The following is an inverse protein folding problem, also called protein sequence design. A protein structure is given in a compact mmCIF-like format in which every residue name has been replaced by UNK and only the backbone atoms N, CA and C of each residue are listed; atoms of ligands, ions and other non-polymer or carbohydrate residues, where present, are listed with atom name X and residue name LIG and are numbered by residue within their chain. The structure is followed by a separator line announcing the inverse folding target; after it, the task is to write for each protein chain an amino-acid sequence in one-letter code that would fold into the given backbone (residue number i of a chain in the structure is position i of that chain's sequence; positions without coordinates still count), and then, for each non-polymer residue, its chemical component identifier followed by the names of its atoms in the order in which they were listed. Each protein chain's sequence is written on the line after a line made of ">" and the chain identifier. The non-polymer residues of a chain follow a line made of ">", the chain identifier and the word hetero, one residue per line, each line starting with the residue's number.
data_IF_536699986777
#
_entry.id   IF_536699986777
#
_cell.length_a   1.000
_cell.length_b   1.000
_cell.length_c   1.000
_cell.angle_alpha   90.00
_cell.angle_beta   90.00
_cell.angle_gamma   90.00
#
_symmetry.space_group_name_H-M   'P 1'
#
loop_
_entity.id
_entity.type
_entity.pdbx_description
1 polymer ?
#
# COMPACT_ATOMS: atom_id res chain seq x y z
N UNK A 1 0.55 14.13 -2.59
CA UNK A 1 1.54 12.79 -2.45
C UNK A 1 0.62 11.55 -1.74
N UNK A 2 -0.38 11.80 -1.14
CA UNK A 2 -1.33 10.62 -0.60
C UNK A 2 -2.08 9.73 -1.83
N UNK A 3 -2.82 10.97 -2.35
CA UNK A 3 -4.12 10.81 -3.24
C UNK A 3 -3.21 9.43 -4.19
N UNK A 4 -1.99 9.15 -4.85
CA UNK A 4 -1.61 8.32 -5.65
C UNK A 4 -1.73 6.58 -4.98
N UNK A 5 -1.04 7.34 -3.91
CA UNK A 5 -1.47 5.40 -2.79
C UNK A 5 -2.93 5.24 -2.60
N UNK A 6 -3.60 5.76 -1.99
CA UNK A 6 -5.01 5.56 -1.86
C UNK A 6 -5.81 5.39 -3.44
N UNK A 7 -5.37 5.24 -4.13
CA UNK A 7 -6.01 5.08 -5.69
C UNK A 7 -5.28 3.48 -5.45
N UNK A 8 -3.92 3.71 -5.70
CA UNK A 8 -3.26 2.32 -6.17
C UNK A 8 -4.01 0.92 -5.07
N UNK A 9 -3.81 1.97 -3.50
CA UNK A 9 -4.63 0.69 -2.95
C UNK A 9 -6.35 0.01 -3.26
N UNK A 10 -6.65 1.67 -3.05
CA UNK A 10 -8.31 0.83 -4.13
C UNK A 10 -8.37 -0.18 -5.08
N UNK A 11 -7.59 0.19 -5.85
CA UNK A 11 -7.32 -0.61 -6.97
C UNK A 11 -7.26 -2.05 -6.86
N UNK A 12 -6.24 -2.27 -6.19
CA UNK A 12 -5.60 -3.77 -5.72
C UNK A 12 -6.09 -4.18 -4.78
N UNK A 13 -6.25 -3.31 -3.52
CA UNK A 13 -6.75 -4.04 -2.74
C UNK A 13 -8.53 -4.16 -2.58
N UNK A 14 -8.99 -3.28 -2.87
CA UNK A 14 -10.38 -2.68 -2.97
C UNK A 14 -10.79 -2.29 -1.43
N UNK A 15 -11.76 -1.35 -1.08
CA UNK A 15 -12.43 -1.09 0.09
C UNK A 15 -12.88 -2.20 0.99
N UNK A 16 -12.95 -3.52 0.44
CA UNK A 16 -14.12 -4.48 0.88
C UNK A 16 -13.28 -5.13 1.75
N UNK A 17 -11.94 -5.05 1.42
CA UNK A 17 -10.74 -6.50 2.52
C UNK A 17 -9.47 -5.58 2.85
N UNK A 18 -8.90 -5.74 3.84
CA UNK A 18 -7.88 -5.31 4.50
C UNK A 18 -6.20 -5.89 3.21
N UNK A 19 -5.63 -5.21 3.10
CA UNK A 19 -4.73 -5.49 2.59
C UNK A 19 -3.80 -6.81 3.29
N UNK A 20 -3.44 -7.95 2.09
CA UNK A 20 -2.88 -8.97 2.66
C UNK A 20 -1.05 -8.55 2.34
N UNK A 21 -0.32 -9.72 2.91
CA UNK A 21 0.58 -9.77 2.17
C UNK A 21 1.12 -10.32 1.10
N UNK A 22 0.06 -10.95 -0.13
CA UNK A 22 -0.14 -11.51 -1.34
C UNK A 22 -0.02 -9.98 -1.95
N UNK A 23 -1.15 -8.91 -1.49
CA UNK A 23 -1.42 -7.96 -2.14
C UNK A 23 0.30 -6.85 -2.34
N UNK A 24 1.28 -6.88 -1.22
CA UNK A 24 2.08 -6.61 -1.25
C UNK A 24 3.04 -6.22 -2.62
N UNK A 25 3.38 -7.71 -3.72
CA UNK A 25 3.44 -7.30 -5.03
C UNK A 25 2.83 -6.35 -5.52
N UNK A 26 1.40 -6.27 -5.77
CA UNK A 26 0.77 -5.74 -6.76
C UNK A 26 1.01 -4.16 -6.13
N UNK A 27 1.71 -3.81 -4.73
CA UNK A 27 1.38 -2.32 -4.51
C UNK A 27 2.87 -1.76 -3.73
N UNK A 28 3.70 -1.55 -4.96
CA UNK A 28 5.33 -0.90 -4.92
C UNK A 28 5.06 0.45 -4.19
N UNK A 29 4.11 1.16 -4.51
CA UNK A 29 4.12 2.59 -3.81
C UNK A 29 3.98 2.63 -2.42
N UNK A 30 2.70 1.61 -1.86
CA UNK A 30 2.22 1.37 -0.81
C UNK A 30 3.58 0.68 0.50
N UNK A 31 4.02 -0.59 -0.41
CA UNK A 31 5.42 -1.23 0.44
C UNK A 31 6.88 -0.24 0.68
N UNK A 32 6.91 0.69 -0.63
CA UNK A 32 7.90 2.04 -0.33
C UNK A 32 7.63 2.34 0.75
N UNK A 33 6.45 2.71 1.12
CA UNK A 33 5.53 3.89 2.02
C UNK A 33 5.98 3.21 3.68
N UNK A 34 5.45 1.98 3.50
CA UNK A 34 5.44 1.21 4.66
C UNK A 34 6.70 1.00 4.65
N UNK A 35 7.64 0.48 4.40
CA UNK A 35 9.10 0.26 4.49
C UNK A 35 9.36 1.71 5.22
N UNK A 36 9.54 3.19 4.52
CA UNK A 36 10.29 3.79 5.15
C UNK A 36 9.30 4.46 6.44
N UNK A 37 8.44 3.96 6.84
CA UNK A 37 7.49 4.29 7.59
C UNK A 37 8.12 3.58 9.04
N UNK A 38 8.22 1.86 9.37
CA UNK A 38 9.13 1.25 9.56
C UNK A 38 10.57 1.29 9.66
N UNK A 39 11.25 1.86 8.69
CA UNK A 39 12.60 2.43 9.17
C UNK A 39 12.70 3.31 9.42
N UNK A 40 11.82 4.48 9.63
CA UNK A 40 12.10 5.94 10.75
C UNK A 40 11.26 5.84 11.94
N UNK A 41 11.15 4.53 12.72
CA UNK A 41 10.70 4.44 13.75
C UNK A 41 12.30 3.90 14.66
#
# INVERSE_FOLDING_TARGET
>A
TQKKLHQELDQVVGKSRQPTLDDRKDLPYTEAFILETLRKS
#
